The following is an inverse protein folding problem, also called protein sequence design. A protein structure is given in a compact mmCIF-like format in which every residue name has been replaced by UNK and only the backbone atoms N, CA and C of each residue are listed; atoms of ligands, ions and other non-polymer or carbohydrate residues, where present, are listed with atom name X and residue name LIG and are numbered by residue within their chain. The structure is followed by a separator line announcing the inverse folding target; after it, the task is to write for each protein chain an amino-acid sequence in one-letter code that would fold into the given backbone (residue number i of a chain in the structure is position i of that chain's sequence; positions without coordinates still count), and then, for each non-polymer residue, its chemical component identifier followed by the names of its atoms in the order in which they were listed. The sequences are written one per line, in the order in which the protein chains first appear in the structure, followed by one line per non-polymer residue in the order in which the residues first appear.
data_IF_894460209421
#
_entry.id   IF_894460209421
#
_cell.length_a   1.000
_cell.length_b   1.000
_cell.length_c   1.000
_cell.angle_alpha   90.00
_cell.angle_beta   90.00
_cell.angle_gamma   90.00
#
_symmetry.space_group_name_H-M   'P 1'
#
loop_
_entity.id
_entity.type
_entity.pdbx_description
1 polymer ?
#
# COMPACT_ATOMS: atom_id res chain seq x y z
N UNK A 1 -22.49 41.44 -29.46
CA UNK A 1 -22.69 40.46 -30.33
C UNK A 1 -21.60 40.09 -31.52
N UNK A 2 -21.16 39.22 -31.26
CA UNK A 2 -21.26 37.29 -31.38
C UNK A 2 -19.96 36.57 -30.81
N UNK A 3 -20.17 35.24 -30.16
CA UNK A 3 -19.53 34.19 -30.23
C UNK A 3 -18.66 33.66 -30.83
N UNK A 4 -17.29 33.12 -30.85
CA UNK A 4 -16.48 32.68 -31.42
C UNK A 4 -16.79 30.99 -30.47
N UNK A 5 -17.42 30.14 -31.15
CA UNK A 5 -17.21 28.66 -30.51
C UNK A 5 -15.89 27.85 -31.59
N UNK A 6 -15.12 27.23 -30.53
CA UNK A 6 -14.11 26.14 -31.18
C UNK A 6 -14.81 24.93 -30.07
N UNK A 7 -15.11 24.29 -31.78
CA UNK A 7 -15.30 22.44 -31.41
C UNK A 7 -14.22 21.68 -30.67
N UNK A 8 -14.33 20.91 -30.54
CA UNK A 8 -13.82 19.45 -30.04
C UNK A 8 -12.82 18.86 -30.94
N UNK A 9 -11.98 17.84 -29.79
CA UNK A 9 -11.54 16.80 -30.44
C UNK A 9 -11.11 15.99 -29.38
N UNK A 10 -11.93 14.86 -29.25
CA UNK A 10 -11.84 13.68 -28.64
C UNK A 10 -10.81 12.50 -29.09
N UNK A 11 -9.81 12.04 -28.58
CA UNK A 11 -9.37 11.06 -29.36
C UNK A 11 -9.24 10.06 -28.16
N UNK A 12 -10.16 8.90 -28.15
CA UNK A 12 -9.76 7.68 -27.46
C UNK A 12 -8.72 6.58 -28.15
N UNK A 13 -7.66 6.53 -27.73
CA UNK A 13 -6.98 5.45 -27.90
C UNK A 13 -7.43 3.97 -27.30
N UNK A 14 -8.26 2.49 -27.84
CA UNK A 14 -8.04 1.79 -27.25
C UNK A 14 -6.78 0.54 -28.07
N UNK A 15 -6.40 -0.43 -27.31
CA UNK A 15 -5.81 -1.14 -27.34
C UNK A 15 -5.64 -2.12 -27.04
N UNK A 16 -6.63 -3.11 -27.56
CA UNK A 16 -7.12 -4.43 -27.51
C UNK A 16 -6.08 -5.08 -28.58
N UNK A 17 -5.01 -6.10 -27.04
CA UNK A 17 -4.56 -7.26 -27.21
C UNK A 17 -5.18 -8.72 -27.52
N UNK A 18 -5.05 -9.47 -28.48
CA UNK A 18 -5.43 -10.72 -28.72
C UNK A 18 -5.49 -11.53 -28.03
N UNK A 19 -6.26 -12.26 -27.73
CA UNK A 19 -6.39 -13.96 -27.57
C UNK A 19 -5.68 -14.93 -28.29
N UNK A 20 -4.74 -16.03 -27.63
CA UNK A 20 -4.15 -17.17 -28.23
C UNK A 20 -4.38 -18.11 -26.60
N UNK A 21 -5.05 -18.90 -27.57
CA UNK A 21 -5.12 -20.52 -27.15
C UNK A 21 -4.60 -21.41 -28.01
N UNK A 22 -3.75 -22.58 -27.53
CA UNK A 22 -3.25 -23.19 -28.47
C UNK A 22 -3.28 -24.52 -27.58
N UNK A 23 -3.93 -25.66 -28.19
CA UNK A 23 -4.31 -26.89 -27.57
C UNK A 23 -2.91 -27.98 -27.15
N UNK A 24 -3.44 -28.77 -26.34
CA UNK A 24 -2.53 -30.03 -26.13
C UNK A 24 -2.38 -30.88 -27.11
N UNK A 25 -1.66 -31.67 -27.32
CA UNK A 25 -1.22 -32.86 -27.97
C UNK A 25 -0.52 -33.55 -27.45
N UNK A 26 -1.08 -35.08 -26.34
CA UNK A 26 0.22 -35.97 -26.56
C UNK A 26 -0.26 -37.49 -27.75
N UNK A 27 0.62 -37.95 -28.48
CA UNK A 27 0.44 -39.34 -27.61
C UNK A 27 1.81 -40.05 -28.16
N UNK A 28 2.10 -41.14 -27.48
CA UNK A 28 3.16 -41.91 -27.39
C UNK A 28 3.33 -43.20 -26.72
N UNK A 29 2.61 -44.08 -27.36
CA UNK A 29 2.41 -45.55 -26.84
C UNK A 29 3.53 -46.41 -27.27
N UNK A 30 4.37 -47.25 -26.43
CA UNK A 30 5.89 -48.06 -27.06
C UNK A 30 5.79 -49.10 -25.85
N UNK A 31 5.40 -50.36 -26.23
CA UNK A 31 5.81 -51.77 -25.60
C UNK A 31 6.23 -52.19 -24.84
N UNK A 32 5.58 -52.62 -23.74
CA UNK A 32 6.65 -54.15 -23.29
C UNK A 32 7.82 -54.62 -23.54
N UNK A 33 8.57 -54.97 -22.09
CA UNK A 33 9.26 -56.02 -21.76
C UNK A 33 8.97 -56.99 -20.06
N UNK A 34 8.76 -58.12 -20.46
CA UNK A 34 8.48 -58.78 -19.07
C UNK A 34 10.12 -59.33 -18.62
N UNK A 35 9.97 -59.53 -16.93
CA UNK A 35 10.51 -60.70 -16.54
C UNK A 35 11.29 -60.17 -15.40
N UNK A 36 10.89 -60.63 -13.70
CA UNK A 36 12.23 -61.11 -12.76
C UNK A 36 11.50 -60.88 -11.59
N UNK A 37 11.09 -61.80 -10.87
CA UNK A 37 10.79 -61.54 -9.47
C UNK A 37 12.16 -61.19 -8.27
N UNK A 38 11.55 -60.25 -7.32
CA UNK A 38 12.06 -60.71 -6.02
C UNK A 38 11.28 -59.47 -5.10
N UNK A 39 10.74 -59.64 -4.03
CA UNK A 39 10.44 -58.58 -3.15
C UNK A 39 11.69 -58.82 -2.36
N UNK A 40 12.18 -57.53 -1.37
CA UNK A 40 11.50 -57.84 -0.01
C UNK A 40 11.40 -56.69 0.51
N UNK A 41 9.98 -57.01 1.67
CA UNK A 41 10.05 -56.41 3.33
C UNK A 41 9.70 -55.13 3.18
N UNK A 42 8.84 -54.42 3.58
CA UNK A 42 8.06 -53.35 4.27
C UNK A 42 9.29 -52.90 5.85
N UNK A 43 9.82 -51.82 6.07
CA UNK A 43 9.74 -51.55 6.98
C UNK A 43 8.70 -49.96 7.62
N UNK A 44 8.72 -49.66 8.67
CA UNK A 44 7.20 -48.94 9.34
C UNK A 44 7.84 -47.04 8.95
N UNK A 45 6.87 -46.51 8.54
CA UNK A 45 7.14 -45.21 8.47
C UNK A 45 7.60 -44.45 9.59
N UNK A 46 8.47 -43.67 9.41
CA UNK A 46 9.12 -42.27 10.13
C UNK A 46 8.02 -41.19 9.02
N UNK A 47 6.59 -40.97 9.71
CA UNK A 47 5.67 -39.89 9.16
C UNK A 47 6.66 -38.71 9.24
N UNK A 48 6.84 -38.30 8.21
CA UNK A 48 6.57 -36.79 7.65
C UNK A 48 4.96 -36.58 7.94
N UNK A 49 5.05 -36.05 9.38
CA UNK A 49 3.92 -35.12 9.28
C UNK A 49 3.76 -34.38 8.27
N UNK A 50 2.97 -34.49 7.81
CA UNK A 50 2.05 -33.15 6.63
C UNK A 50 1.22 -32.79 8.02
N UNK A 51 1.66 -32.11 8.86
CA UNK A 51 0.54 -31.10 10.32
C UNK A 51 -0.06 -30.84 8.34
N UNK A 52 -1.28 -30.93 9.07
CA UNK A 52 -2.16 -29.68 8.43
C UNK A 52 -1.90 -28.46 8.25
N UNK A 53 -1.73 -28.02 7.69
CA UNK A 53 -1.71 -26.37 7.35
C UNK A 53 -2.95 -26.02 7.84
N UNK A 54 -3.20 -25.65 9.34
CA UNK A 54 -3.86 -25.43 10.39
C UNK A 54 -3.37 -23.88 9.71
N UNK A 55 -4.65 -23.64 8.78
CA UNK A 55 -5.11 -22.19 8.24
C UNK A 55 -4.96 -21.70 10.04
N UNK A 56 -3.89 -21.63 10.59
CA UNK A 56 -4.01 -20.45 12.10
C UNK A 56 -4.89 -19.10 11.70
N UNK A 57 -6.00 -19.52 12.65
CA UNK A 57 -6.68 -18.71 12.92
C UNK A 57 -6.02 -17.11 12.82
N UNK A 58 -6.17 -16.28 12.29
CA UNK A 58 -5.46 -14.92 12.47
C UNK A 58 -5.52 -14.69 13.63
N UNK A 59 -4.52 -14.25 14.85
CA UNK A 59 -4.43 -13.88 15.68
C UNK A 59 -5.33 -12.46 15.72
N UNK A 60 -6.39 -12.05 17.15
CA UNK A 60 -7.04 -11.06 17.14
C UNK A 60 -6.29 -9.83 16.94
N UNK A 61 -5.33 -9.71 17.70
CA UNK A 61 -3.87 -8.53 17.47
C UNK A 61 -3.95 -8.07 15.99
N UNK A 62 -3.47 -9.27 15.11
CA UNK A 62 -3.10 -9.33 13.56
C UNK A 62 -3.93 -8.52 12.82
N UNK A 63 -5.30 -9.33 12.92
CA UNK A 63 -6.36 -8.93 12.53
C UNK A 63 -6.83 -7.56 12.67
N UNK A 64 -7.01 -6.64 13.62
CA UNK A 64 -6.59 -5.49 14.38
C UNK A 64 -6.11 -4.56 13.63
N UNK A 65 -4.68 -5.08 13.57
CA UNK A 65 -3.91 -4.18 12.80
C UNK A 65 -4.11 -4.31 11.25
N UNK A 66 -4.42 -5.34 10.67
CA UNK A 66 -4.31 -5.19 9.51
C UNK A 66 -5.62 -3.98 8.53
N UNK A 67 -7.02 -4.21 9.66
CA UNK A 67 -7.93 -3.27 9.33
C UNK A 67 -7.63 -2.07 9.93
N UNK A 68 -6.85 -1.33 10.57
CA UNK A 68 -6.05 -0.52 10.49
C UNK A 68 -5.35 0.44 10.01
N UNK A 69 -4.33 -0.93 9.66
CA UNK A 69 -3.29 -0.16 8.92
C UNK A 69 -3.98 0.38 7.40
N UNK A 70 -4.81 -0.54 7.10
CA UNK A 70 -5.24 -0.51 5.65
C UNK A 70 -6.90 0.64 5.53
N UNK A 71 -7.25 0.95 6.42
CA UNK A 71 -8.29 1.99 6.84
C UNK A 71 -6.74 3.43 6.66
N UNK A 72 -6.15 3.24 7.33
CA UNK A 72 -5.37 4.46 7.45
C UNK A 72 -4.43 4.70 6.16
N UNK A 73 -3.81 3.67 5.50
CA UNK A 73 -3.33 3.64 4.11
C UNK A 73 -4.37 4.06 2.89
N UNK A 74 -5.77 3.75 3.05
CA UNK A 74 -6.37 4.33 2.15
C UNK A 74 -6.92 5.82 2.33
N UNK A 75 -6.79 6.02 3.32
CA UNK A 75 -6.71 7.46 3.71
C UNK A 75 -5.61 8.67 2.95
N UNK A 76 -4.40 7.80 3.52
CA UNK A 76 -3.02 8.85 2.98
C UNK A 76 -3.12 8.46 1.46
N UNK A 77 -3.37 7.54 0.77
CA UNK A 77 -3.09 7.64 -0.59
C UNK A 77 -4.18 8.48 -1.25
N UNK A 78 -5.63 8.64 -0.49
CA UNK A 78 -6.71 9.33 -0.93
C UNK A 78 -6.17 10.76 -1.15
N UNK A 79 -5.79 11.16 0.23
CA UNK A 79 -5.70 12.55 0.78
C UNK A 79 -3.79 12.85 -0.21
N UNK A 80 -3.37 12.05 -0.25
CA UNK A 80 -2.09 12.65 -1.24
C UNK A 80 -2.59 12.43 -2.42
N UNK A 81 -3.21 12.15 -3.20
CA UNK A 81 -3.65 12.02 -4.50
C UNK A 81 -4.40 13.62 -4.69
N UNK A 82 -5.26 14.09 -3.92
CA UNK A 82 -5.60 15.72 -3.65
C UNK A 82 -4.98 16.33 -3.69
N UNK A 83 -3.11 15.90 -2.78
CA UNK A 83 -2.39 17.50 -2.50
C UNK A 83 -1.68 17.40 -3.83
N UNK A 84 -1.05 16.25 -4.50
CA UNK A 84 -0.68 15.79 -5.52
C UNK A 84 -0.98 16.92 -6.87
N UNK A 85 -2.42 16.85 -6.90
CA UNK A 85 -3.19 17.45 -7.66
C UNK A 85 -3.20 19.09 -7.56
N UNK A 86 -3.19 19.34 -6.11
CA UNK A 86 -3.85 20.90 -6.05
C UNK A 86 -2.86 21.24 -4.83
N UNK A 87 -2.06 20.85 -4.51
CA UNK A 87 -1.10 21.68 -3.10
C UNK A 87 -0.28 23.00 -4.17
N UNK A 88 0.16 24.10 -3.63
CA UNK A 88 0.65 25.08 -4.16
C UNK A 88 2.06 25.06 -4.65
N UNK A 89 2.75 24.53 -3.22
CA UNK A 89 4.13 24.34 -3.53
C UNK A 89 4.36 23.08 -4.07
N UNK A 90 5.51 23.19 -4.84
CA UNK A 90 6.06 22.63 -5.62
C UNK A 90 6.75 21.38 -4.93
N UNK A 91 7.38 21.04 -3.74
CA UNK A 91 7.92 20.39 -2.78
C UNK A 91 6.61 19.64 -2.40
N UNK A 92 5.42 19.98 -1.56
CA UNK A 92 4.47 19.32 -1.56
C UNK A 92 3.60 18.57 -2.47
N UNK A 93 3.92 18.88 -3.53
CA UNK A 93 3.60 18.21 -4.59
C UNK A 93 4.48 17.22 -5.01
N UNK A 94 5.48 17.01 -4.70
CA UNK A 94 6.82 16.21 -5.14
C UNK A 94 6.47 14.90 -3.93
N UNK A 95 6.11 15.46 -2.64
CA UNK A 95 5.96 14.67 -1.62
C UNK A 95 4.87 14.38 -1.48
N UNK A 96 3.51 14.70 -1.97
CA UNK A 96 2.84 13.82 -2.25
C UNK A 96 2.73 12.78 -2.99
N UNK A 97 3.18 13.41 -4.13
CA UNK A 97 3.10 11.89 -5.53
C UNK A 97 4.04 10.80 -4.70
N UNK A 98 5.31 11.31 -3.89
CA UNK A 98 5.85 10.20 -3.12
C UNK A 98 4.65 9.05 -2.36
N UNK A 99 4.28 9.88 -1.32
CA UNK A 99 3.42 8.96 -0.81
C UNK A 99 2.21 8.44 -1.51
N UNK A 100 1.75 9.08 -2.76
CA UNK A 100 0.46 7.89 -3.38
C UNK A 100 1.36 6.36 -3.85
N UNK A 101 2.56 7.16 -4.22
CA UNK A 101 3.58 5.68 -4.83
C UNK A 101 3.35 4.63 -3.58
N UNK A 102 4.22 5.24 -2.91
CA UNK A 102 4.71 4.30 -2.00
C UNK A 102 3.84 3.76 -1.15
N UNK A 103 2.48 4.50 -0.67
CA UNK A 103 1.35 3.63 0.41
C UNK A 103 0.47 2.99 -0.65
N UNK A 104 0.24 3.21 -1.57
CA UNK A 104 -0.09 2.39 -3.04
C UNK A 104 0.24 0.49 -3.07
N UNK A 105 1.55 0.90 -2.94
CA UNK A 105 2.28 -0.53 -3.18
C UNK A 105 2.10 -1.16 -1.80
N UNK A 106 2.18 -0.03 -0.45
CA UNK A 106 2.11 -1.18 0.85
C UNK A 106 0.69 -1.16 1.14
N UNK A 107 -0.33 -0.53 0.60
CA UNK A 107 -1.53 -1.14 0.77
C UNK A 107 -2.09 -2.26 -0.03
N UNK A 108 -1.42 -2.14 -1.59
CA UNK A 108 -1.72 -3.81 -2.08
C UNK A 108 -0.97 -4.75 -1.28
N UNK A 109 -0.06 -4.48 -1.27
CA UNK A 109 0.96 -5.80 -0.54
C UNK A 109 0.22 -6.36 0.86
N UNK A 110 -0.61 -5.34 1.57
CA UNK A 110 -1.10 -5.38 3.05
C UNK A 110 -2.84 -6.32 2.43
N UNK A 111 -3.32 -6.10 1.10
CA UNK A 111 -4.61 -6.48 1.02
C UNK A 111 -4.35 -7.78 0.47
N UNK A 112 -3.31 -7.94 -0.36
CA UNK A 112 -2.84 -9.79 -0.46
C UNK A 112 -2.88 -10.57 0.73
N UNK A 113 -2.02 -9.53 1.59
CA UNK A 113 -1.54 -10.65 2.95
C UNK A 113 -3.13 -10.82 3.67
N UNK A 114 -4.15 -10.04 4.06
CA UNK A 114 -5.27 -9.71 4.62
C UNK A 114 -5.78 -10.91 3.85
N UNK A 115 -6.35 -10.81 2.30
CA UNK A 115 -7.02 -11.69 1.86
C UNK A 115 -6.14 -13.30 1.59
N UNK A 116 -5.15 -13.52 1.75
CA UNK A 116 -4.66 -14.76 1.97
C UNK A 116 -5.19 -15.45 3.52
N UNK A 117 -5.38 -14.62 4.35
CA UNK A 117 -5.78 -14.64 6.11
C UNK A 117 -7.23 -14.73 6.11
N UNK A 118 -8.36 -14.69 4.88
CA UNK A 118 -9.65 -14.50 5.09
C UNK A 118 -9.79 -13.33 6.22
N UNK A 119 -8.98 -12.31 6.18
CA UNK A 119 -9.62 -11.28 6.44
C UNK A 119 -10.38 -9.87 5.53
N UNK A 120 -11.73 -10.17 5.72
CA UNK A 120 -12.89 -8.76 5.00
C UNK A 120 -12.12 -7.31 5.50
N UNK A 121 -12.01 -6.75 4.27
CA UNK A 121 -11.40 -5.49 4.58
C UNK A 121 -12.61 -4.47 4.60
N UNK A 122 -12.50 -3.15 4.88
CA UNK A 122 -13.20 -2.19 4.44
C UNK A 122 -12.90 -1.46 3.24
N UNK A 123 -14.17 -1.32 2.62
CA UNK A 123 -14.30 -0.63 1.09
C UNK A 123 -13.64 0.76 0.89
N UNK A 124 -13.58 1.43 2.21
CA UNK A 124 -13.35 2.64 2.34
C UNK A 124 -12.53 3.15 3.81
N UNK A 125 -11.57 4.42 4.06
CA UNK A 125 -11.86 4.20 5.02
C UNK A 125 -12.73 5.02 6.24
N UNK A 126 -12.43 5.41 7.47
CA UNK A 126 -13.31 5.42 8.21
C UNK A 126 -14.15 6.37 8.24
N UNK A 127 -15.14 6.93 8.74
CA UNK A 127 -16.45 8.27 8.00
C UNK A 127 -15.19 9.32 8.98
N UNK A 128 -14.39 9.50 9.90
CA UNK A 128 -13.61 10.75 10.76
C UNK A 128 -12.79 10.72 10.06
N UNK A 129 -11.90 9.82 8.98
CA UNK A 129 -10.48 10.34 7.76
C UNK A 129 -11.44 10.98 6.24
N UNK A 130 -12.61 10.02 5.93
CA UNK A 130 -13.05 10.56 4.89
C UNK A 130 -13.86 12.12 5.16
N UNK A 131 -14.04 12.79 6.41
CA UNK A 131 -14.38 13.69 7.06
C UNK A 131 -13.22 15.15 7.15
N UNK A 132 -12.28 14.20 7.14
CA UNK A 132 -10.84 14.99 7.35
C UNK A 132 -10.01 15.49 5.59
N UNK A 133 -10.32 14.02 4.93
CA UNK A 133 -10.11 14.83 3.80
C UNK A 133 -11.06 15.70 2.71
N UNK A 134 -12.40 15.81 3.26
CA UNK A 134 -13.06 16.41 2.76
C UNK A 134 -12.96 18.43 3.28
N UNK A 135 -12.64 18.17 4.40
CA UNK A 135 -12.64 19.56 5.19
C UNK A 135 -10.99 20.22 4.57
N UNK A 136 -9.81 18.84 4.44
CA UNK A 136 -9.13 19.53 3.81
C UNK A 136 -9.08 20.39 2.59
N UNK A 137 -9.88 19.24 1.60
CA UNK A 137 -10.09 20.08 -0.11
C UNK A 137 -10.36 21.02 0.03
N UNK A 138 -11.65 21.70 1.02
CA UNK A 138 -11.80 22.99 1.21
C UNK A 138 -11.10 23.91 1.17
N UNK A 139 -9.50 23.47 1.58
CA UNK A 139 -8.24 24.41 1.80
C UNK A 139 -8.16 24.80 0.60
N UNK A 140 -7.31 26.16 0.35
CA UNK A 140 -6.54 26.44 -0.92
C UNK A 140 -5.17 26.85 -1.08
N UNK A 141 -4.05 26.71 -1.64
CA UNK A 141 -3.37 28.01 -1.41
C UNK A 141 -2.04 27.58 -0.55
N UNK A 142 -1.27 28.01 0.04
CA UNK A 142 -0.29 28.06 1.35
C UNK A 142 -1.09 27.50 2.73
N UNK A 143 -2.36 27.91 2.58
CA UNK A 143 -3.17 27.12 4.10
C UNK A 143 -3.56 25.43 3.47
N UNK A 144 -3.80 25.25 2.27
CA UNK A 144 -3.89 23.38 1.91
C UNK A 144 -2.99 23.01 2.26
N UNK A 145 -1.53 23.52 1.54
CA UNK A 145 -0.13 22.98 1.40
C UNK A 145 0.45 22.64 3.45
N UNK A 146 -0.14 23.66 4.03
CA UNK A 146 0.41 23.87 5.70
C UNK A 146 -0.18 22.78 6.28
N UNK A 147 -1.46 22.84 5.99
CA UNK A 147 -2.50 21.85 6.52
C UNK A 147 -2.30 20.64 6.37
N UNK A 148 -2.14 20.29 4.94
CA UNK A 148 -1.31 18.81 4.14
C UNK A 148 -0.41 18.28 5.07
N UNK A 149 0.74 19.10 5.22
CA UNK A 149 2.21 18.49 6.04
C UNK A 149 1.90 18.50 7.22
N UNK A 150 1.31 19.53 7.87
CA UNK A 150 1.10 19.01 9.60
C UNK A 150 -0.03 18.02 10.09
N UNK A 151 -1.34 17.54 9.53
CA UNK A 151 -1.65 16.72 9.58
C UNK A 151 -1.17 15.33 8.96
N UNK A 152 -1.04 15.37 7.65
CA UNK A 152 -0.98 14.03 6.85
C UNK A 152 0.71 13.84 7.51
N UNK A 153 1.73 15.13 6.79
CA UNK A 153 3.25 14.32 6.83
C UNK A 153 3.69 14.32 8.18
N UNK A 154 2.83 15.23 8.75
CA UNK A 154 3.83 14.41 11.01
C UNK A 154 2.93 14.07 11.93
N UNK A 155 1.53 14.41 11.87
CA UNK A 155 1.01 13.63 12.89
C UNK A 155 -0.01 12.43 12.16
N UNK A 156 -0.12 12.28 11.07
CA UNK A 156 -0.69 10.95 10.85
C UNK A 156 0.82 9.79 10.46
N UNK A 157 1.60 9.99 10.18
CA UNK A 157 2.93 9.59 10.13
C UNK A 157 3.94 8.98 11.24
N UNK A 158 3.63 10.37 12.55
CA UNK A 158 4.00 10.07 13.98
C UNK A 158 3.44 8.86 14.19
N UNK A 159 1.85 8.72 14.18
CA UNK A 159 0.68 7.49 14.81
C UNK A 159 1.48 6.21 14.31
N UNK A 160 1.47 6.33 12.97
CA UNK A 160 1.50 5.07 12.03
C UNK A 160 2.89 4.73 12.44
N UNK A 161 3.73 5.16 12.73
CA UNK A 161 5.24 4.75 13.04
C UNK A 161 4.90 3.97 14.79
N UNK A 162 4.47 4.82 15.26
CA UNK A 162 4.11 4.09 16.53
C UNK A 162 3.35 3.31 16.61
N UNK A 163 2.10 2.87 15.80
CA UNK A 163 1.60 1.97 15.40
C UNK A 163 2.00 0.67 15.05
N UNK A 164 2.92 0.84 13.97
CA UNK A 164 3.69 -0.48 13.13
C UNK A 164 4.70 -0.56 14.35
N UNK A 165 5.32 0.71 14.94
CA UNK A 165 6.56 0.09 16.36
C UNK A 165 5.79 -0.73 17.12
N UNK A 166 4.21 -0.65 17.62
CA UNK A 166 3.64 -1.81 18.37
C UNK A 166 3.72 -3.00 18.04
N UNK A 167 3.24 -3.08 16.30
CA UNK A 167 2.91 -4.22 15.42
C UNK A 167 4.06 -4.95 15.34
N UNK A 168 5.14 -4.28 15.33
CA UNK A 168 6.42 -5.24 15.13
C UNK A 168 6.73 -6.24 16.37
N UNK A 169 6.21 -6.17 17.72
CA UNK A 169 6.59 -6.47 19.08
C UNK A 169 5.27 -7.75 18.90
N UNK A 170 4.22 -6.88 18.71
CA UNK A 170 2.63 -7.94 19.22
C UNK A 170 2.06 -8.74 18.00
N UNK A 171 2.61 -8.48 16.42
CA UNK A 171 1.65 -9.69 15.98
C UNK A 171 2.55 -10.93 15.45
N UNK A 172 2.00 -11.78 15.19
CA UNK A 172 2.34 -13.27 15.16
C UNK A 172 2.38 -14.11 13.95
N UNK A 173 1.87 -13.45 13.10
CA UNK A 173 1.99 -13.77 11.49
C UNK A 173 3.12 -13.40 11.02
N UNK A 174 4.12 -14.36 10.42
CA UNK A 174 5.60 -14.26 10.41
C UNK A 174 5.59 -13.17 8.46
N UNK A 175 4.60 -13.28 7.58
CA UNK A 175 4.57 -12.49 6.99
C UNK A 175 4.03 -11.19 7.37
N UNK A 176 2.88 -11.19 8.18
CA UNK A 176 2.81 -9.65 8.30
C UNK A 176 4.42 -9.25 9.43
N UNK A 177 4.71 -9.90 9.97
CA UNK A 177 5.55 -9.31 10.87
C UNK A 177 7.15 -8.48 9.90
N UNK A 178 7.01 -9.47 8.87
CA UNK A 178 8.49 -9.08 7.49
C UNK A 178 7.69 -7.77 6.69
N UNK A 179 6.06 -7.60 6.45
CA UNK A 179 5.44 -6.76 6.21
C UNK A 179 5.83 -5.38 6.89
N UNK A 180 5.66 -5.41 8.52
CA UNK A 180 5.91 -4.41 9.52
C UNK A 180 7.35 -3.44 9.18
N UNK A 181 8.07 -4.70 9.25
CA UNK A 181 9.19 -4.64 9.54
C UNK A 181 10.42 -3.81 8.35
N UNK A 182 9.48 -4.50 7.22
CA UNK A 182 9.69 -3.57 5.69
C UNK A 182 9.30 -2.18 5.75
N UNK A 183 8.29 -1.95 6.29
CA UNK A 183 7.26 -0.71 5.75
C UNK A 183 7.82 0.42 6.94
N UNK A 184 8.07 0.33 8.06
CA UNK A 184 8.82 1.18 9.23
C UNK A 184 9.87 2.07 8.76
N UNK A 185 10.65 1.51 8.22
CA UNK A 185 11.59 2.69 7.62
C UNK A 185 11.01 3.19 7.12
N UNK A 186 10.14 3.29 5.86
CA UNK A 186 9.83 3.75 4.87
C UNK A 186 8.53 5.23 5.15
N UNK A 187 8.44 4.78 6.06
CA UNK A 187 7.10 5.44 7.47
C UNK A 187 7.88 6.60 7.92
N UNK A 188 8.91 6.23 8.44
CA UNK A 188 10.04 7.44 8.77
C UNK A 188 11.15 8.52 7.93
N UNK A 189 11.26 8.17 6.50
CA UNK A 189 11.60 8.45 5.97
C UNK A 189 10.60 9.47 5.00
N UNK A 190 9.58 8.97 5.13
CA UNK A 190 8.71 9.95 5.02
C UNK A 190 8.25 11.33 5.92
N UNK A 191 8.16 11.23 7.26
CA UNK A 191 8.14 11.79 8.20
C UNK A 191 9.08 12.95 8.31
N UNK A 192 10.53 12.49 7.65
CA UNK A 192 11.84 13.40 7.85
C UNK A 192 11.86 13.86 6.33
N UNK A 193 11.07 13.64 5.55
CA UNK A 193 10.57 14.24 4.33
C UNK A 193 9.82 15.74 4.66
N UNK A 194 8.89 15.36 5.24
CA UNK A 194 7.64 16.13 6.15
C UNK A 194 8.17 17.45 6.93
N UNK A 195 9.21 17.05 7.76
CA UNK A 195 9.72 17.84 8.68
C UNK A 195 10.85 18.93 7.84
N UNK A 196 11.20 18.53 6.51
CA UNK A 196 12.51 19.37 5.52
C UNK A 196 11.30 20.09 4.88
N UNK A 197 9.93 19.55 4.87
CA UNK A 197 8.87 20.97 4.11
C UNK A 197 8.55 22.08 4.90
N UNK A 198 8.27 22.92 4.28
CA UNK A 198 8.08 24.48 4.19
C UNK A 198 6.27 24.13 5.43
N UNK A 199 6.54 24.06 6.93
CA UNK A 199 5.49 24.75 8.08
C UNK A 199 5.81 26.31 7.95
N UNK A 200 4.40 26.69 7.37
CA UNK A 200 3.91 27.84 7.53
C UNK A 200 4.98 28.61 8.82
N UNK A 201 6.01 30.14 8.72
CA UNK A 201 6.32 30.88 9.12
C UNK A 201 7.73 31.01 9.86
N UNK A 202 8.58 29.66 9.93
CA UNK A 202 9.53 29.32 10.41
C UNK A 202 11.05 29.29 9.52
N UNK A 203 10.38 29.30 8.29
CA UNK A 203 11.95 28.91 7.46
C UNK A 203 12.01 30.34 6.59
N UNK A 204 11.18 31.01 6.69
CA UNK A 204 11.37 32.75 5.09
C UNK A 204 12.01 33.47 6.78
N UNK A 205 12.27 33.03 7.57
CA UNK A 205 13.75 33.61 8.70
C UNK A 205 14.98 33.02 8.79
N UNK A 206 15.16 31.87 8.39
CA UNK A 206 16.14 30.98 7.99
C UNK A 206 17.05 31.34 7.25
N UNK A 207 16.56 31.27 5.96
CA UNK A 207 16.99 31.71 5.00
C UNK A 207 17.65 33.47 4.35
N UNK A 208 17.21 33.85 5.52
CA UNK A 208 17.65 36.00 5.47
C UNK A 208 18.53 36.39 6.33
N UNK A 209 19.28 35.22 7.41
CA UNK A 209 20.25 35.54 8.12
C UNK A 209 21.46 35.08 7.80
N UNK A 210 22.02 34.64 7.05
CA UNK A 210 23.45 34.37 6.32
C UNK A 210 24.07 35.08 5.01
N UNK A 211 23.53 36.74 4.92
CA UNK A 211 23.76 37.38 4.15
C UNK A 211 24.56 38.87 4.86
N UNK A 212 25.19 38.49 5.72
CA UNK A 212 26.09 40.16 5.83
C UNK A 212 27.49 39.86 6.04
#
# INVERSE_FOLDING_TARGET
MKPTRLLAATALAALAFALGAAQAQTPGTGTSATGGQSAPVAQPGAGTRNLPVQSQQLARGDRKFIEAAVGNGMFEVQIAQLAAAKANDGNVKSFASMLVDQHTAANNELVQLANARGVELPAAPRRSLRREIEKLGKKNGEEFDREFVRKVGLKAHEKDIKMFEKARKDVKDPELKAFVDKTLPTLRDHLAAAEKLPQSGKNAAAMGANKR
#
